data_IF_965061691403
#
_entry.id   IF_965061691403
#
_cell.length_a   1.000
_cell.length_b   1.000
_cell.length_c   1.000
_cell.angle_alpha   90.00
_cell.angle_beta   90.00
_cell.angle_gamma   90.00
#
_symmetry.space_group_name_H-M   'P 1'
#
loop_
_entity.id
_entity.type
_entity.pdbx_description
1 polymer ?
#
# COMPACT_ATOMS: atom_id res chain seq x y z
N UNK A 1 18.81 10.16 3.79
CA UNK A 1 17.88 9.16 3.60
C UNK A 1 17.16 9.52 2.30
N UNK A 2 16.44 8.79 1.86
CA UNK A 2 16.05 8.64 -0.07
C UNK A 2 14.88 9.93 0.00
N UNK A 3 14.88 10.56 -0.83
CA UNK A 3 13.51 11.79 -1.26
C UNK A 3 12.48 11.10 -1.25
N UNK A 4 11.96 9.78 -2.02
CA UNK A 4 10.81 9.31 -2.14
C UNK A 4 11.32 7.33 -1.39
N UNK A 5 10.59 7.10 -0.10
CA UNK A 5 10.76 5.82 0.54
C UNK A 5 9.17 5.26 1.15
N UNK A 6 9.12 4.32 1.32
CA UNK A 6 7.98 3.87 1.89
C UNK A 6 7.24 5.09 2.88
N UNK A 7 8.05 5.16 3.48
CA UNK A 7 7.34 6.66 4.72
C UNK A 7 6.62 7.58 3.88
N UNK A 8 7.38 8.40 3.00
CA UNK A 8 7.35 9.68 1.99
C UNK A 8 6.31 9.69 1.55
N UNK A 9 6.22 8.16 0.95
CA UNK A 9 4.99 8.08 -0.07
C UNK A 9 4.18 7.72 0.60
N UNK A 10 3.88 6.84 1.62
CA UNK A 10 2.49 7.13 2.15
C UNK A 10 1.88 8.05 3.26
N UNK A 11 2.94 8.76 3.58
CA UNK A 11 2.61 9.77 4.53
C UNK A 11 1.98 11.17 3.26
N UNK A 12 3.05 11.25 2.08
CA UNK A 12 2.80 12.20 1.29
C UNK A 12 1.17 11.87 0.31
N UNK A 13 1.13 10.60 0.26
CA UNK A 13 0.15 9.88 -0.45
C UNK A 13 -1.56 10.19 0.40
N UNK A 14 -1.38 10.42 1.46
CA UNK A 14 -2.62 10.43 2.75
C UNK A 14 -2.62 11.63 3.00
N UNK A 15 -1.76 12.89 2.80
CA UNK A 15 -1.55 13.82 3.68
C UNK A 15 -1.52 13.93 5.00
N UNK A 16 -0.10 12.98 5.46
CA UNK A 16 -0.40 12.37 6.81
C UNK A 16 -1.36 11.93 7.50
N UNK A 17 -2.87 11.02 6.76
CA UNK A 17 -3.72 10.20 7.44
C UNK A 17 -3.07 8.84 7.71
N UNK A 18 -2.32 8.65 7.00
CA UNK A 18 -1.40 7.21 7.03
C UNK A 18 0.21 7.41 7.34
N UNK A 19 0.93 7.24 8.58
CA UNK A 19 2.16 7.61 8.71
C UNK A 19 3.07 6.17 8.91
N UNK A 20 3.69 5.73 8.54
CA UNK A 20 4.94 4.39 8.57
C UNK A 20 6.02 4.71 9.62
N UNK A 21 6.09 4.39 10.49
CA UNK A 21 6.86 4.50 11.32
C UNK A 21 8.11 3.31 11.53
N UNK A 22 9.18 3.41 11.49
CA UNK A 22 10.16 2.38 12.52
C UNK A 22 9.69 1.61 13.36
N UNK A 23 9.51 0.15 13.69
CA UNK A 23 8.65 -0.35 14.64
C UNK A 23 10.15 -1.20 15.18
N UNK A 24 10.18 -1.32 16.66
CA UNK A 24 11.01 -2.69 17.47
C UNK A 24 11.91 -1.80 18.01
N UNK A 25 12.04 -0.36 17.93
CA UNK A 25 13.11 -0.03 18.96
C UNK A 25 13.39 0.19 20.23
N UNK A 26 11.97 -0.77 20.80
CA UNK A 26 12.48 -1.16 22.50
C UNK A 26 12.75 -2.73 22.30
N UNK A 27 12.70 -3.24 21.48
CA UNK A 27 13.82 -4.45 21.23
C UNK A 27 15.03 -4.32 20.95
N UNK A 28 15.20 -2.94 20.27
CA UNK A 28 16.82 -2.75 20.02
C UNK A 28 17.01 -3.26 18.40
N UNK A 29 15.43 -2.93 17.89
CA UNK A 29 15.97 -3.08 16.01
C UNK A 29 16.38 -1.62 15.69
N UNK A 30 17.23 -1.27 14.91
CA UNK A 30 17.86 0.03 14.28
C UNK A 30 16.86 0.39 13.32
N UNK A 31 16.77 0.96 13.11
CA UNK A 31 15.64 2.09 12.39
C UNK A 31 14.82 1.14 11.12
N UNK A 32 14.21 0.44 12.07
CA UNK A 32 13.06 -0.39 11.79
C UNK A 32 13.80 -1.55 10.63
N UNK A 33 14.79 -1.83 10.97
CA UNK A 33 15.55 -2.99 10.11
C UNK A 33 16.34 -3.60 11.05
N UNK A 34 16.37 -5.49 10.66
CA UNK A 34 16.82 -6.47 11.52
C UNK A 34 17.28 -7.17 10.65
N UNK A 35 18.09 -8.18 10.65
CA UNK A 35 19.12 -8.87 9.68
C UNK A 35 18.54 -10.64 10.96
N UNK A 36 17.83 -11.24 10.20
CA UNK A 36 17.53 -12.61 10.87
C UNK A 36 18.50 -13.39 10.14
N UNK A 37 19.29 -14.60 10.90
CA UNK A 37 19.21 -15.59 10.12
C UNK A 37 18.69 -16.94 10.12
N UNK A 38 18.53 -17.23 8.94
CA UNK A 38 17.90 -19.04 8.88
C UNK A 38 18.79 -20.15 8.70
N UNK A 39 18.29 -20.77 8.90
CA UNK A 39 19.16 -22.59 8.01
C UNK A 39 18.53 -22.75 7.22
N UNK A 40 17.66 -22.64 6.29
CA UNK A 40 16.76 -22.52 5.52
C UNK A 40 17.72 -22.52 3.92
N UNK A 41 17.39 -23.33 3.31
CA UNK A 41 17.85 -23.34 1.74
C UNK A 41 17.65 -21.68 1.14
N UNK A 42 18.98 -21.34 0.36
CA UNK A 42 18.10 -20.32 -0.50
C UNK A 42 18.59 -21.16 -2.11
N UNK A 43 16.83 -21.42 -2.21
CA UNK A 43 16.48 -22.21 -3.65
C UNK A 43 15.26 -22.11 -3.81
N UNK A 44 15.18 -21.92 -4.99
CA UNK A 44 14.22 -21.60 -5.72
C UNK A 44 12.38 -22.21 -5.50
N UNK A 45 11.60 -21.37 -5.09
CA UNK A 45 10.14 -22.63 -4.78
C UNK A 45 10.50 -22.30 -3.23
N UNK A 46 11.10 -21.92 -2.50
CA UNK A 46 11.50 -22.00 -1.19
C UNK A 46 11.62 -21.08 0.00
N UNK A 47 10.23 -20.25 -0.89
CA UNK A 47 9.94 -18.90 0.25
C UNK A 47 9.04 -19.52 1.46
N UNK A 48 8.20 -20.23 1.07
CA UNK A 48 7.10 -20.40 1.88
C UNK A 48 7.95 -21.44 3.53
N UNK A 49 8.53 -22.13 2.99
CA UNK A 49 9.45 -22.94 4.40
C UNK A 49 10.77 -21.68 5.11
N UNK A 50 11.10 -20.83 3.98
CA UNK A 50 11.72 -19.79 4.36
C UNK A 50 11.25 -18.43 5.28
N UNK A 51 10.04 -18.14 5.11
CA UNK A 51 9.24 -17.21 6.04
C UNK A 51 8.82 -17.86 6.81
N UNK A 52 8.46 -19.06 6.98
CA UNK A 52 7.95 -19.82 8.06
C UNK A 52 9.19 -19.59 9.45
N UNK A 53 10.41 -20.03 8.86
CA UNK A 53 11.59 -20.17 9.69
C UNK A 53 12.01 -18.66 9.96
N UNK A 54 11.99 -17.47 9.32
CA UNK A 54 11.77 -16.48 9.57
C UNK A 54 11.17 -15.47 10.55
N UNK A 55 9.74 -16.29 10.60
CA UNK A 55 9.14 -16.03 11.83
C UNK A 55 9.28 -16.44 12.67
N UNK A 56 9.87 -18.12 12.93
CA UNK A 56 10.09 -18.61 14.18
C UNK A 56 11.27 -18.02 14.80
N UNK A 57 12.33 -17.79 14.13
CA UNK A 57 13.60 -17.01 14.26
C UNK A 57 13.18 -15.40 15.20
N UNK A 58 12.67 -14.58 14.52
CA UNK A 58 11.90 -13.34 14.80
C UNK A 58 11.59 -14.02 16.37
N UNK A 59 11.03 -14.43 16.17
CA UNK A 59 9.85 -15.16 17.70
C UNK A 59 11.10 -15.13 18.66
N UNK A 60 11.59 -16.22 18.86
CA UNK A 60 12.79 -16.59 19.78
C UNK A 60 13.62 -15.62 19.80
N UNK A 61 14.17 -14.91 18.77
CA UNK A 61 14.91 -13.54 19.20
C UNK A 61 14.57 -12.61 19.84
N UNK A 62 13.35 -12.59 19.64
CA UNK A 62 12.76 -11.34 20.90
C UNK A 62 11.67 -11.78 21.98
N UNK A 63 11.66 -12.63 22.36
CA UNK A 63 11.00 -13.56 23.12
C UNK A 63 9.57 -13.30 22.95
N UNK A 64 9.36 -13.47 21.94
CA UNK A 64 7.50 -13.24 21.13
C UNK A 64 6.64 -14.00 20.64
N UNK A 65 5.80 -14.62 20.56
CA UNK A 65 4.74 -15.22 20.13
C UNK A 65 5.00 -15.18 18.44
N UNK A 66 4.34 -14.12 18.75
CA UNK A 66 4.17 -13.31 17.24
C UNK A 66 4.40 -11.90 16.98
N UNK A 67 4.76 -11.76 15.76
CA UNK A 67 6.08 -10.65 15.29
C UNK A 67 5.10 -8.94 15.37
N UNK A 68 3.63 -9.42 15.17
CA UNK A 68 2.99 -8.29 15.77
C UNK A 68 3.23 -7.66 17.04
N UNK A 69 3.50 -8.52 17.63
CA UNK A 69 3.30 -7.58 19.21
C UNK A 69 4.95 -7.38 19.47
N UNK A 70 5.80 -6.64 18.19
CA UNK A 70 7.00 -5.88 17.78
C UNK A 70 6.47 -4.73 16.96
N UNK A 71 5.95 -4.69 16.20
CA UNK A 71 5.75 -3.79 14.86
C UNK A 71 4.32 -4.65 14.14
N UNK A 72 3.77 -4.01 13.71
CA UNK A 72 2.39 -3.92 13.48
C UNK A 72 1.90 -4.34 12.05
N UNK A 73 3.73 -4.06 11.27
CA UNK A 73 3.83 -5.04 9.51
C UNK A 73 5.47 -4.96 9.89
N UNK A 74 5.82 -6.61 9.24
CA UNK A 74 6.81 -6.90 8.97
C UNK A 74 6.93 -6.88 7.26
N UNK A 75 8.37 -6.62 6.80
CA UNK A 75 8.66 -6.95 5.28
C UNK A 75 9.81 -7.44 5.25
N UNK A 76 9.61 -8.69 4.98
CA UNK A 76 10.27 -10.06 4.56
C UNK A 76 11.35 -9.70 3.35
N UNK A 77 12.94 -9.37 3.35
CA UNK A 77 13.61 -9.36 2.55
C UNK A 77 13.89 -10.40 2.78
N UNK A 78 13.70 -11.54 1.63
CA UNK A 78 14.34 -12.56 1.09
C UNK A 78 15.69 -13.09 0.65
N UNK A 79 16.50 -13.86 0.49
CA UNK A 79 17.95 -13.89 -0.54
C UNK A 79 17.28 -14.03 -2.72
N UNK A 80 17.99 -13.75 -3.50
CA UNK A 80 18.01 -13.81 -4.35
C UNK A 80 17.58 -15.58 -4.85
N UNK A 81 16.76 -15.61 -5.62
CA UNK A 81 16.69 -17.32 -6.10
C UNK A 81 15.26 -18.23 -5.07
N UNK A 82 15.51 -16.98 -3.88
CA UNK A 82 14.11 -17.90 -3.27
C UNK A 82 12.69 -18.08 -3.47
N UNK A 83 11.73 -17.44 -4.17
CA UNK A 83 10.81 -17.22 -4.46
C UNK A 83 10.53 -16.98 -6.20
N UNK A 84 9.73 -17.19 -6.73
CA UNK A 84 8.58 -17.02 -8.36
C UNK A 84 8.09 -15.55 -7.95
N UNK A 85 8.88 -14.47 -9.32
CA UNK A 85 8.41 -13.50 -8.93
C UNK A 85 8.60 -12.19 -8.13
N UNK A 86 8.68 -10.72 -8.37
CA UNK A 86 9.12 -9.90 -7.28
C UNK A 86 8.71 -9.63 -5.84
N UNK A 87 7.67 -9.99 -5.55
CA UNK A 87 6.60 -10.00 -3.94
C UNK A 87 5.62 -10.06 -4.16
N UNK A 88 4.93 -10.49 -2.86
CA UNK A 88 3.79 -10.75 -2.75
C UNK A 88 3.22 -10.20 -0.54
N UNK A 89 2.10 -10.02 -1.10
CA UNK A 89 1.62 -10.11 0.13
C UNK A 89 -0.09 -10.64 0.38
N UNK A 90 -0.54 -10.79 1.57
CA UNK A 90 -2.00 -11.24 1.38
C UNK A 90 -2.86 -10.19 1.72
N UNK A 91 -4.19 -10.12 1.54
CA UNK A 91 -5.13 -9.01 1.83
C UNK A 91 -5.33 -9.38 3.44
N UNK A 92 -4.90 -7.90 3.78
CA UNK A 92 -5.63 -7.84 5.57
C UNK A 92 -4.77 -8.59 6.24
N UNK A 93 -2.89 -8.66 6.07
CA UNK A 93 -2.28 -9.14 6.29
C UNK A 93 -1.35 -8.19 7.26
N UNK A 94 -0.37 -9.10 7.85
CA UNK A 94 0.87 -7.55 8.45
C UNK A 94 1.85 -8.36 8.09
N UNK A 95 2.31 -9.10 6.76
CA UNK A 95 3.49 -9.77 6.56
C UNK A 95 3.36 -9.63 5.20
N UNK A 96 4.77 -9.02 4.47
CA UNK A 96 4.43 -9.14 2.76
C UNK A 96 6.13 -9.42 2.94
N UNK A 97 6.30 -10.29 1.58
CA UNK A 97 7.43 -10.41 1.64
C UNK A 97 7.80 -10.52 -0.24
N UNK A 98 9.08 -10.13 -0.12
CA UNK A 98 10.08 -9.61 -1.34
C UNK A 98 11.44 -10.29 -1.70
N UNK A 99 11.15 -10.07 -3.31
CA UNK A 99 12.60 -10.83 -3.55
C UNK A 99 13.65 -9.82 -3.63
N UNK A 100 14.82 -10.22 -2.92
CA UNK A 100 16.04 -9.46 -3.31
C UNK A 100 15.50 -7.82 -3.01
N UNK A 101 16.49 -7.18 -3.92
CA UNK A 101 16.16 -5.96 -4.61
C UNK A 101 15.14 -5.28 -4.64
N UNK A 102 13.95 -5.91 -4.43
CA UNK A 102 12.50 -5.57 -4.31
C UNK A 102 11.84 -4.88 -2.88
N UNK A 103 12.46 -5.35 -2.27
CA UNK A 103 12.44 -4.70 -0.99
C UNK A 103 13.19 -3.75 -0.62
N UNK A 104 13.96 -2.34 -1.72
CA UNK A 104 14.62 -1.59 -1.30
C UNK A 104 13.55 -0.46 -2.40
N UNK A 105 12.61 -1.03 -3.42
CA UNK A 105 12.39 -0.03 -4.00
C UNK A 105 11.01 0.22 -3.85
N UNK A 106 11.23 2.20 -3.54
CA UNK A 106 9.62 2.18 -3.07
C UNK A 106 8.01 1.84 -3.83
N UNK A 107 8.17 1.64 -4.90
CA UNK A 107 6.96 0.59 -5.25
C UNK A 107 6.45 -0.19 -5.16
N UNK A 108 7.41 -1.23 -5.07
CA UNK A 108 7.24 -2.72 -4.34
C UNK A 108 7.23 -2.51 -2.82
N UNK A 109 7.43 -1.54 -2.34
CA UNK A 109 7.26 -1.63 -0.70
C UNK A 109 5.98 -1.15 -0.37
N UNK A 110 5.23 -0.04 -1.25
CA UNK A 110 4.05 0.39 -0.93
C UNK A 110 3.42 -0.38 -1.67
N UNK A 111 3.45 -1.07 -3.01
CA UNK A 111 2.32 -1.55 -3.28
C UNK A 111 1.94 -3.03 -2.66
N UNK A 112 2.55 -3.81 -1.66
CA UNK A 112 3.05 -4.50 -1.36
C UNK A 112 2.14 -4.57 0.35
N UNK A 113 2.52 -3.47 0.87
CA UNK A 113 2.32 -3.35 2.38
C UNK A 113 0.72 -2.41 1.56
N UNK A 114 0.37 -1.94 0.65
CA UNK A 114 -1.39 -1.60 0.60
C UNK A 114 -2.21 -3.24 0.58
N UNK A 115 -1.32 -4.47 0.14
CA UNK A 115 -1.99 -5.94 0.51
C UNK A 115 -2.51 -5.88 1.68
N UNK A 116 -1.72 -5.42 2.83
CA UNK A 116 -1.61 -4.99 4.62
C UNK A 116 -3.02 -4.96 4.86
N UNK A 117 -3.17 -3.60 4.31
CA UNK A 117 -3.94 -2.49 4.47
C UNK A 117 -5.58 -2.52 3.62
N UNK A 118 -5.20 -3.68 2.89
CA UNK A 118 -6.64 -4.67 2.32
C UNK A 118 -7.01 -4.28 0.83
N UNK A 119 -6.32 -3.90 0.23
CA UNK A 119 -5.94 -3.46 -0.85
C UNK A 119 -6.05 -4.87 -2.07
N UNK A 120 -7.01 -5.13 -2.97
CA UNK A 120 -6.66 -5.34 -4.06
C UNK A 120 -5.54 -4.89 -5.42
N UNK A 121 -5.33 -5.84 -6.34
CA UNK A 121 -5.04 -5.33 -7.40
C UNK A 121 -5.92 -4.55 -8.24
N UNK A 122 -4.99 -2.94 -8.85
CA UNK A 122 -5.67 -2.48 -9.88
C UNK A 122 -5.63 -2.64 -11.18
N UNK A 123 -5.84 -3.02 -11.88
CA UNK A 123 -6.28 -3.94 -13.42
C UNK A 123 -6.47 -2.99 -14.69
N UNK A 124 -5.93 -3.14 -15.50
CA UNK A 124 -6.42 -2.48 -17.16
C UNK A 124 -7.42 -3.76 -17.60
N UNK A 125 -8.58 -3.37 -18.13
CA UNK A 125 -9.40 -4.73 -18.98
C UNK A 125 -9.14 -5.50 -18.11
N UNK A 126 -8.56 -6.74 -18.75
CA UNK A 126 -8.60 -7.93 -18.38
C UNK A 126 -7.03 -8.55 -17.85
N UNK A 127 -6.08 -7.21 -17.69
CA UNK A 127 -5.15 -7.40 -17.34
C UNK A 127 -4.60 -7.46 -15.98
N UNK A 128 -4.54 -8.43 -14.90
CA UNK A 128 -4.12 -7.84 -13.69
C UNK A 128 -2.65 -6.80 -14.16
N UNK A 129 -2.63 -6.04 -12.84
CA UNK A 129 -1.34 -5.01 -12.82
C UNK A 129 -1.38 -4.24 -13.72
N UNK A 130 -1.99 -3.92 -14.52
CA UNK A 130 -1.79 -3.15 -15.92
C UNK A 130 -1.76 -1.79 -15.69
N UNK A 131 -2.94 -1.21 -14.79
CA UNK A 131 -3.17 -0.17 -14.04
C UNK A 131 -1.66 0.89 -13.90
N UNK A 132 -1.52 1.48 -14.64
CA UNK A 132 -0.42 2.65 -14.52
C UNK A 132 -0.89 3.97 -13.67
N UNK A 133 -1.69 4.30 -12.81
CA UNK A 133 -2.56 5.62 -12.70
C UNK A 133 -1.84 5.24 -11.03
N UNK A 134 -2.02 4.33 -10.17
CA UNK A 134 -1.78 4.26 -9.10
C UNK A 134 -1.03 3.04 -8.56
N UNK A 135 -0.48 3.06 -7.02
CA UNK A 135 0.67 1.99 -6.41
C UNK A 135 -0.16 0.28 -6.48
N UNK A 136 -1.06 0.23 -6.45
CA UNK A 136 -1.60 -0.95 -6.54
C UNK A 136 -1.58 -1.48 -7.86
N UNK A 137 -1.52 -1.21 -9.07
CA UNK A 137 -1.30 -1.54 -10.73
C UNK A 137 -0.03 -2.18 -10.60
N UNK A 138 0.95 -1.30 -11.62
CA UNK A 138 1.95 -1.98 -11.99
C UNK A 138 2.89 -1.33 -11.02
N UNK A 139 4.41 -2.32 -10.83
CA UNK A 139 5.24 -2.11 -9.89
C UNK A 139 6.92 -1.74 -10.45
N UNK A 140 7.52 -1.36 -10.37
CA UNK A 140 8.67 -0.27 -10.80
C UNK A 140 9.48 -0.51 -10.08
N UNK A 141 11.49 -1.23 -10.77
CA UNK A 141 12.20 -1.34 -10.02
C UNK A 141 12.69 0.39 -10.05
N UNK A 142 12.75 1.18 -9.73
CA UNK A 142 13.05 2.71 -9.80
C UNK A 142 13.43 3.06 -7.99
N UNK A 143 14.71 3.13 -8.11
CA UNK A 143 15.01 3.85 -6.67
C UNK A 143 14.21 5.28 -6.45
N UNK A 144 14.08 5.92 -5.36
CA UNK A 144 13.40 6.68 -5.31
C UNK A 144 11.90 7.23 -6.21
N UNK A 145 11.59 6.45 -6.64
CA UNK A 145 10.16 6.72 -7.85
C UNK A 145 8.87 4.60 -8.05
N UNK A 146 8.78 5.32 -8.75
CA UNK A 146 7.65 6.48 -8.99
C UNK A 146 7.38 7.12 -8.42
N UNK A 147 7.03 8.33 -8.15
CA UNK A 147 6.20 9.86 -7.16
C UNK A 147 4.65 9.54 -7.39
N UNK A 148 4.04 8.61 -7.45
CA UNK A 148 2.96 8.56 -7.42
C UNK A 148 1.94 7.65 -6.45
N UNK A 149 0.42 8.14 -6.32
CA UNK A 149 -0.41 7.83 -5.30
C UNK A 149 -1.53 6.79 -5.36
N UNK A 150 -2.18 5.83 -4.20
CA UNK A 150 -3.19 4.99 -4.55
C UNK A 150 -4.53 5.88 -5.75
N UNK A 151 -5.21 4.99 -6.55
CA UNK A 151 -6.38 5.63 -7.38
C UNK A 151 -7.94 5.83 -6.38
N UNK A 152 -8.53 6.61 -6.43
CA UNK A 152 -9.82 7.03 -6.10
C UNK A 152 -10.41 5.92 -5.18
N UNK A 153 -10.37 4.67 -5.77
CA UNK A 153 -11.52 3.49 -4.93
C UNK A 153 -10.52 2.93 -3.97
N UNK A 154 -9.21 3.06 -3.90
CA UNK A 154 -8.37 2.97 -2.48
C UNK A 154 -8.23 3.72 -1.85
N UNK A 155 -8.24 4.87 -1.83
CA UNK A 155 -8.34 6.17 -1.07
C UNK A 155 -9.64 6.15 -0.23
N UNK A 156 -10.49 6.23 -1.10
CA UNK A 156 -12.16 6.05 -0.27
C UNK A 156 -12.28 4.60 0.42
N UNK A 157 -11.62 3.29 0.23
CA UNK A 157 -11.71 2.22 1.05
C UNK A 157 -11.05 2.08 2.63
N UNK A 158 -10.22 2.96 2.80
CA UNK A 158 -9.06 3.33 3.90
C UNK A 158 -9.97 4.46 5.00
N UNK A 159 -10.50 5.56 3.74
CA UNK A 159 -11.47 6.63 4.45
C UNK A 159 -10.48 7.59 4.32
N UNK A 160 -9.40 7.85 3.07
CA UNK A 160 -8.44 8.56 2.88
C UNK A 160 -9.21 9.80 2.40
N UNK A 161 -8.84 11.38 2.92
CA UNK A 161 -10.00 12.07 2.47
C UNK A 161 -11.53 12.36 2.40
N UNK A 162 -11.92 11.74 3.78
CA UNK A 162 -13.04 11.31 3.91
C UNK A 162 -14.29 13.02 3.76
N UNK A 163 -13.27 14.18 4.35
CA UNK A 163 -13.41 15.44 4.83
C UNK A 163 -14.00 16.24 3.48
N UNK A 164 -13.14 15.57 2.48
CA UNK A 164 -13.41 16.21 1.15
C UNK A 164 -13.61 15.25 0.04
N UNK A 165 -14.57 14.55 0.52
CA UNK A 165 -14.99 13.39 -0.28
C UNK A 165 -16.66 13.51 0.08
N UNK A 166 -17.61 13.33 -1.58
CA UNK A 166 -18.81 13.35 -1.87
C UNK A 166 -19.53 11.77 -2.45
N UNK A 167 -20.80 12.00 -2.05
CA UNK A 167 -21.18 10.46 -2.59
C UNK A 167 -22.35 10.89 -3.52
N UNK A 168 -22.47 10.49 -4.49
CA UNK A 168 -24.11 10.41 -5.70
C UNK A 168 -24.26 8.84 -5.99
N UNK A 169 -25.84 9.39 -5.61
CA UNK A 169 -26.14 7.56 -6.53
C UNK A 169 -26.63 8.00 -8.05
N UNK A 170 -26.17 7.32 -8.65
CA UNK A 170 -27.00 6.71 -9.98
C UNK A 170 -28.06 6.04 -10.47
N UNK A 171 -29.23 7.23 -10.82
CA UNK A 171 -30.35 6.51 -10.62
C UNK A 171 -31.13 6.70 -9.34
N UNK A 172 -30.81 7.38 -8.60
CA UNK A 172 -31.75 7.69 -7.28
C UNK A 172 -32.28 9.05 -7.71
N UNK A 173 -33.20 9.32 -6.27
CA UNK A 173 -33.83 10.66 -6.54
C UNK A 173 -33.57 11.81 -5.58
N UNK A 174 -32.42 12.14 -4.95
CA UNK A 174 -32.08 12.80 -4.13
C UNK A 174 -31.73 13.92 -4.56
N UNK A 175 -31.49 14.74 -3.91
CA UNK A 175 -30.48 16.43 -4.48
C UNK A 175 -29.65 16.14 -5.76
N UNK A 176 -28.59 15.50 -5.08
CA UNK A 176 -27.50 14.89 -5.65
C UNK A 176 -27.21 13.84 -6.83
N UNK A 177 -28.47 13.15 -6.30
CA UNK A 177 -28.45 11.66 -7.84
C UNK A 177 -28.70 12.22 -8.95
N UNK A 178 -27.36 11.38 -9.59
CA UNK A 178 -28.11 12.15 -11.32
C UNK A 178 -26.96 12.96 -11.80
N UNK A 179 -27.31 13.99 -11.20
CA UNK A 179 -25.97 15.34 -11.00
C UNK A 179 -25.42 16.00 -10.34
N UNK A 180 -24.52 15.98 -9.95
CA UNK A 180 -23.05 16.89 -9.05
C UNK A 180 -22.42 18.02 -9.80
N UNK A 181 -22.40 18.84 -9.44
CA UNK A 181 -21.81 20.12 -9.73
C UNK A 181 -21.25 20.21 -8.51
N UNK A 182 -19.87 20.38 -8.51
CA UNK A 182 -18.65 20.62 -7.46
C UNK A 182 -17.30 20.97 -8.16
N UNK A 183 -16.30 21.52 -7.54
CA UNK A 183 -15.17 21.75 -7.73
C UNK A 183 -13.98 20.55 -7.19
N UNK A 184 -13.47 20.07 -8.30
CA UNK A 184 -12.36 18.72 -7.60
C UNK A 184 -11.02 19.65 -8.13
N UNK A 185 -10.48 18.81 -7.05
CA UNK A 185 -8.46 18.92 -6.70
C UNK A 185 -8.10 17.48 -7.08
N UNK A 186 -7.20 17.73 -7.14
CA UNK A 186 -6.32 16.26 -6.87
C UNK A 186 -5.77 16.02 -5.05
N UNK A 187 -5.45 15.08 -4.67
CA UNK A 187 -4.90 14.96 -3.34
C UNK A 187 -3.35 16.08 -3.09
N UNK A 188 -3.16 15.95 -3.97
CA UNK A 188 -1.53 16.54 -3.65
C UNK A 188 -2.11 18.13 -3.35
N UNK A 189 -3.55 18.17 -3.79
CA UNK A 189 -4.14 20.43 -2.93
C UNK A 189 -4.51 19.96 -1.92
N UNK A 190 -4.19 18.92 -1.19
CA UNK A 190 -5.65 18.56 0.21
C UNK A 190 -5.68 19.84 1.43
N UNK A 191 -4.06 20.05 1.40
CA UNK A 191 -3.54 21.41 2.35
C UNK A 191 -3.65 22.75 2.24
N UNK A 192 -4.24 23.09 0.55
CA UNK A 192 -3.90 24.13 -0.31
C UNK A 192 -5.28 24.73 -0.23
N UNK A 193 -6.00 23.53 -0.86
CA UNK A 193 -7.90 24.08 -1.51
C UNK A 193 -8.90 23.75 -0.29
N UNK A 194 -9.21 24.25 0.82
CA UNK A 194 -10.07 24.11 2.26
C UNK A 194 -11.81 23.53 1.58
N UNK A 195 -11.80 23.85 0.29
CA UNK A 195 -13.19 23.66 -0.29
C UNK A 195 -13.52 23.11 -1.03
N UNK A 196 -12.37 22.70 -1.57
CA UNK A 196 -12.47 21.31 -2.84
C UNK A 196 -12.81 20.30 -2.47
N UNK A 197 -13.36 19.18 -3.74
CA UNK A 197 -13.66 17.68 -3.51
C UNK A 197 -12.57 16.82 -3.75
N UNK A 198 -12.31 16.16 -3.24
CA UNK A 198 -10.61 15.00 -3.96
C UNK A 198 -11.60 13.82 -4.38
N UNK A 199 -12.40 13.29 -3.87
CA UNK A 199 -12.98 11.96 -4.17
C UNK A 199 -14.51 12.39 -4.33
N UNK A 200 -14.88 11.76 -5.58
CA UNK A 200 -16.42 11.49 -5.90
C UNK A 200 -16.49 9.93 -6.34
N UNK A 201 -17.72 9.80 -5.34
CA UNK A 201 -17.81 8.20 -5.26
C UNK A 201 -19.14 8.18 -6.09
N UNK A 202 -19.42 7.28 -6.94
CA UNK A 202 -20.62 7.20 -7.51
C UNK A 202 -21.48 5.91 -7.19
N UNK A 203 -22.15 5.49 -6.57
CA UNK A 203 -22.77 5.08 -6.60
C UNK A 203 -23.85 4.02 -7.44
N UNK A 204 -23.42 2.84 -7.89
CA UNK A 204 -24.31 2.17 -8.88
C UNK A 204 -25.54 1.42 -8.43
N UNK A 205 -26.62 1.29 -9.12
CA UNK A 205 -27.78 0.66 -8.63
C UNK A 205 -27.40 -1.29 -8.58
N UNK A 206 -26.45 -1.27 -9.53
CA UNK A 206 -26.03 -2.95 -9.40
C UNK A 206 -24.87 -2.99 -9.69
N UNK A 207 -24.12 -3.74 -9.88
CA UNK A 207 -22.91 -4.06 -9.86
C UNK A 207 -21.02 -3.16 -9.28
N UNK A 208 -20.30 -3.04 -9.46
CA UNK A 208 -19.11 -2.18 -9.29
C UNK A 208 -19.71 -0.40 -9.11
N UNK A 209 -19.45 0.31 -7.97
CA UNK A 209 -19.31 1.45 -7.94
C UNK A 209 -17.98 2.02 -8.87
N UNK A 210 -18.43 4.06 -9.07
CA UNK A 210 -17.62 4.18 -9.98
C UNK A 210 -16.55 5.90 -8.78
N UNK A 211 -15.74 5.56 -8.99
CA UNK A 211 -14.75 6.72 -8.35
C UNK A 211 -14.31 7.57 -9.01
N UNK A 212 -14.19 8.71 -8.68
CA UNK A 212 -13.56 9.72 -9.30
C UNK A 212 -12.38 10.08 -8.42
N UNK A 213 -11.39 10.55 -9.08
CA UNK A 213 -9.88 11.44 -8.56
C UNK A 213 -9.19 11.86 -9.74
N UNK A 214 -8.51 13.17 -9.05
CA UNK A 214 -7.37 13.37 -10.09
C UNK A 214 -6.26 13.39 -9.58
N UNK A 215 -5.56 12.08 -9.85
CA UNK A 215 -4.24 11.65 -9.44
C UNK A 215 -3.38 12.82 -9.43
N UNK A 216 -3.16 13.81 -8.90
CA UNK A 216 -2.08 14.93 -8.73
C UNK A 216 -0.77 13.99 -8.71
N UNK A 217 0.38 14.58 -9.40
CA UNK A 217 1.52 14.30 -8.76
C UNK A 217 2.30 15.36 -7.37
N UNK A 218 2.40 14.42 -6.52
CA UNK A 218 2.57 15.25 -5.35
C UNK A 218 3.90 15.20 -5.42
#
# INVERSE_FOLDING_TARGET
GDAFNLKTGYEGCSHGQLIINPGGGDKGINDGVVTITVSTAATSGNDVNMRNDITAAINAQFGVTNPTQIADHWMYCLPPGVMNGIAYAFINSWMSVYSNEWCNYPSGQIHELGHNFGYAHSNEGTQSYADQSGMMGYSYSQDEGPVMCFNAAKSWQVGWFSDKSVQMNIGGSGATDNCLETDTTGQADYDIDLDQTIIVKMNKPSGRDLFLMYNKKT
#
